data_IF_426949658902
#
_entry.id   IF_426949658902
#
_cell.length_a   1.000
_cell.length_b   1.000
_cell.length_c   1.000
_cell.angle_alpha   90.00
_cell.angle_beta   90.00
_cell.angle_gamma   90.00
#
_symmetry.space_group_name_H-M   'P 1'
#
loop_
_entity.id
_entity.type
_entity.pdbx_description
1 polymer ?
#
# COMPACT_ATOMS: atom_id res chain seq x y z
N UNK A 1 -6.05 14.20 -18.37
CA UNK A 1 -5.03 12.92 -18.98
C UNK A 1 -3.99 14.72 -19.42
N UNK A 2 -4.07 15.60 -20.28
CA UNK A 2 -3.44 15.94 -21.32
C UNK A 2 -2.46 17.14 -19.99
N UNK A 3 -2.58 17.34 -18.38
CA UNK A 3 -1.88 17.73 -17.86
C UNK A 3 -0.78 17.14 -17.25
N UNK A 4 -1.17 15.96 -17.38
CA UNK A 4 -0.16 14.89 -16.89
C UNK A 4 1.01 14.85 -17.57
N UNK A 5 2.15 14.82 -16.77
CA UNK A 5 3.40 14.55 -17.78
C UNK A 5 3.64 12.77 -17.41
N UNK A 6 4.78 12.36 -18.43
CA UNK A 6 4.82 10.54 -18.60
C UNK A 6 4.24 9.33 -18.26
N UNK A 7 5.17 10.40 -16.48
CA UNK A 7 5.40 9.34 -15.80
C UNK A 7 4.35 9.52 -14.76
N UNK A 8 3.41 10.75 -14.99
CA UNK A 8 2.19 11.11 -14.15
C UNK A 8 1.31 9.81 -13.60
N UNK A 9 0.59 10.45 -12.95
CA UNK A 9 -0.92 9.70 -11.98
C UNK A 9 -2.20 10.26 -11.45
N UNK A 10 -3.05 10.01 -11.85
CA UNK A 10 -4.20 10.12 -10.77
C UNK A 10 -5.00 9.42 -9.70
N UNK A 11 -5.19 9.94 -9.17
CA UNK A 11 -6.07 9.40 -8.19
C UNK A 11 -7.62 10.19 -7.99
N UNK A 12 -8.79 9.03 -7.61
CA UNK A 12 -9.81 9.49 -8.17
C UNK A 12 -10.88 8.56 -6.56
N UNK A 13 -10.95 9.23 -5.80
CA UNK A 13 -11.67 8.95 -4.58
C UNK A 13 -13.81 9.11 -4.57
N UNK A 14 -14.19 7.58 -4.66
CA UNK A 14 -15.29 7.66 -4.80
C UNK A 14 -15.74 6.72 -3.89
N UNK A 15 -17.27 7.27 -3.40
CA UNK A 15 -18.18 6.09 -2.47
C UNK A 15 -18.87 5.22 -3.71
N UNK A 16 -19.53 4.23 -2.94
CA UNK A 16 -20.17 3.64 -3.36
C UNK A 16 -21.05 4.05 -4.32
N UNK A 17 -21.72 4.84 -4.40
CA UNK A 17 -22.63 5.53 -5.05
C UNK A 17 -22.17 6.00 -6.65
N UNK A 18 -20.98 6.17 -6.50
CA UNK A 18 -20.56 6.79 -7.58
C UNK A 18 -19.48 5.89 -8.08
N UNK A 19 -18.43 5.05 -7.45
CA UNK A 19 -17.53 4.52 -7.43
C UNK A 19 -17.22 3.34 -9.46
N UNK A 20 -18.83 3.05 -9.41
CA UNK A 20 -18.88 2.18 -10.99
C UNK A 20 -18.82 3.30 -12.15
N UNK A 21 -19.69 4.31 -12.02
CA UNK A 21 -19.84 5.50 -12.89
C UNK A 21 -18.31 5.95 -13.30
N UNK A 22 -17.58 6.27 -12.16
CA UNK A 22 -16.03 6.56 -12.01
C UNK A 22 -14.87 5.92 -12.72
N UNK A 23 -15.23 4.32 -12.65
CA UNK A 23 -14.63 3.60 -13.14
C UNK A 23 -14.20 3.33 -14.58
N UNK A 24 -15.65 3.40 -15.52
CA UNK A 24 -15.47 3.42 -16.31
C UNK A 24 -15.47 4.70 -17.40
N UNK A 25 -15.91 5.88 -16.52
CA UNK A 25 -15.09 7.42 -17.14
C UNK A 25 -13.78 7.26 -17.48
N UNK A 26 -13.25 6.78 -16.14
CA UNK A 26 -11.78 6.77 -15.79
C UNK A 26 -11.09 5.92 -17.25
N UNK A 27 -11.82 4.48 -17.09
CA UNK A 27 -11.31 3.77 -18.73
C UNK A 27 -11.46 4.17 -19.72
N UNK A 28 -12.41 4.91 -19.80
CA UNK A 28 -12.67 5.91 -21.20
C UNK A 28 -11.30 6.63 -21.77
N UNK A 29 -11.07 7.84 -20.45
CA UNK A 29 -10.04 9.15 -20.76
C UNK A 29 -8.84 8.39 -20.38
N UNK A 30 -8.51 7.88 -19.61
CA UNK A 30 -7.01 7.47 -19.54
C UNK A 30 -6.76 5.87 -20.47
N UNK A 31 -7.67 5.11 -20.96
CA UNK A 31 -8.08 4.04 -21.38
C UNK A 31 -7.38 2.45 -20.42
N UNK A 32 -7.68 1.15 -20.58
CA UNK A 32 -8.15 0.13 -19.26
C UNK A 32 -6.82 -0.26 -19.04
N UNK A 33 -5.90 -0.04 -19.89
CA UNK A 33 -4.55 -0.53 -19.77
C UNK A 33 -3.50 0.16 -18.91
N UNK A 34 -4.13 1.63 -18.73
CA UNK A 34 -3.44 2.46 -17.55
C UNK A 34 -4.03 2.95 -16.45
N UNK A 35 -5.18 1.22 -15.90
CA UNK A 35 -5.50 1.52 -14.18
C UNK A 35 -4.43 0.32 -14.48
N UNK A 36 -4.22 1.16 -12.62
CA UNK A 36 -2.86 0.54 -11.93
C UNK A 36 -3.92 -0.10 -10.66
N UNK A 37 -4.75 0.45 -10.00
CA UNK A 37 -5.14 0.13 -8.66
C UNK A 37 -6.60 0.03 -8.48
N UNK A 38 -7.31 -0.36 -7.99
CA UNK A 38 -8.48 0.27 -6.87
C UNK A 38 -7.78 -0.15 -5.66
N UNK A 39 -8.14 0.84 -4.77
CA UNK A 39 -7.28 0.72 -3.22
C UNK A 39 -8.42 1.54 -2.24
N UNK A 40 -8.40 -0.01 -1.80
CA UNK A 40 -10.00 0.21 -0.44
C UNK A 40 -9.53 1.15 0.80
N UNK A 41 -9.43 2.21 0.78
CA UNK A 41 -9.63 3.14 1.89
C UNK A 41 -11.41 3.35 3.16
N UNK A 42 -10.62 3.25 4.74
CA UNK A 42 -11.45 3.23 5.69
C UNK A 42 -12.45 4.91 5.55
N UNK A 43 -13.77 4.28 5.56
CA UNK A 43 -14.56 5.72 5.38
C UNK A 43 -14.99 5.88 7.30
N UNK A 44 -15.50 6.88 7.66
CA UNK A 44 -15.75 7.17 8.89
C UNK A 44 -16.81 6.26 8.79
N UNK A 45 -17.13 5.28 10.05
CA UNK A 45 -18.27 4.49 10.95
C UNK A 45 -18.99 5.76 11.42
N UNK A 46 -20.25 5.77 10.14
CA UNK A 46 -21.73 6.59 10.90
C UNK A 46 -21.82 5.14 11.75
N UNK A 47 -22.15 4.91 12.99
CA UNK A 47 -23.02 4.12 13.87
C UNK A 47 -24.34 4.04 13.69
N UNK A 48 -25.19 3.45 12.61
CA UNK A 48 -26.41 4.07 12.28
C UNK A 48 -27.33 2.55 11.38
N UNK A 49 -27.75 1.37 12.37
CA UNK A 49 -28.37 0.89 11.50
C UNK A 49 -29.21 1.22 10.37
N UNK A 50 -28.87 0.72 9.34
CA UNK A 50 -29.25 0.95 7.91
C UNK A 50 -30.56 -0.45 7.54
N UNK A 51 -31.67 -0.28 7.35
CA UNK A 51 -31.96 -1.26 7.54
C UNK A 51 -31.90 -2.10 6.31
N UNK A 52 -31.54 -2.94 6.40
CA UNK A 52 -31.49 -4.09 5.11
C UNK A 52 -30.47 -4.03 4.15
N UNK A 53 -29.46 -3.76 4.51
CA UNK A 53 -28.35 -3.73 4.26
C UNK A 53 -27.17 -3.43 5.37
N UNK A 54 -25.70 -3.37 4.89
CA UNK A 54 -24.31 -4.02 5.82
C UNK A 54 -23.95 -1.95 5.38
N UNK A 55 -23.41 -1.79 7.07
CA UNK A 55 -22.86 -0.31 6.83
C UNK A 55 -21.78 0.10 5.95
N UNK A 56 -21.84 1.04 5.48
CA UNK A 56 -20.49 1.26 4.01
C UNK A 56 -19.38 1.91 5.33
N UNK A 57 -18.35 0.43 4.98
CA UNK A 57 -16.73 0.91 5.97
C UNK A 57 -16.40 1.91 5.43
N UNK A 58 -16.16 1.43 3.49
CA UNK A 58 -14.94 1.46 2.86
C UNK A 58 -15.72 2.28 2.02
N UNK A 59 -14.34 3.38 1.15
CA UNK A 59 -14.38 4.10 -0.25
C UNK A 59 -13.38 3.47 -1.09
N UNK A 60 -13.52 3.28 -2.86
CA UNK A 60 -12.88 3.14 -3.65
C UNK A 60 -11.53 4.60 -3.76
N UNK A 61 -10.85 3.90 -4.07
CA UNK A 61 -9.98 5.08 -4.70
C UNK A 61 -8.87 4.56 -5.70
N UNK A 62 -9.17 4.97 -6.99
CA UNK A 62 -8.68 4.60 -8.31
C UNK A 62 -7.55 5.10 -8.53
N UNK A 63 -6.35 4.26 -9.03
CA UNK A 63 -5.17 4.74 -9.47
C UNK A 63 -5.07 4.30 -10.77
N UNK A 64 -5.16 5.46 -12.07
CA UNK A 64 -4.29 5.60 -13.22
C UNK A 64 -3.60 6.31 -13.13
N UNK A 65 -2.49 6.00 -14.59
CA UNK A 65 -1.45 6.47 -15.09
C UNK A 65 -1.69 7.00 -16.58
N UNK A 66 -0.80 8.04 -16.77
CA UNK A 66 -0.99 8.31 -17.96
C UNK A 66 -0.75 7.51 -19.11
N UNK A 67 0.73 6.85 -18.94
CA UNK A 67 1.21 5.67 -19.51
C UNK A 67 1.85 4.64 -18.71
N UNK A 68 2.16 3.49 -19.46
CA UNK A 68 3.07 2.43 -18.83
C UNK A 68 4.13 2.70 -17.82
N UNK A 69 4.88 4.26 -18.36
CA UNK A 69 6.15 4.31 -17.14
C UNK A 69 5.38 5.19 -16.00
N UNK A 70 4.49 4.71 -15.52
CA UNK A 70 4.33 5.36 -14.36
C UNK A 70 5.64 5.23 -12.81
N UNK A 71 5.81 6.16 -12.25
CA UNK A 71 6.53 6.65 -11.01
C UNK A 71 5.49 5.69 -9.97
N UNK A 72 5.99 4.47 -9.11
CA UNK A 72 5.68 4.11 -8.11
C UNK A 72 6.71 3.84 -7.05
N UNK A 73 6.59 5.01 -5.86
CA UNK A 73 7.44 4.68 -4.72
C UNK A 73 7.02 3.42 -3.58
N UNK A 74 8.04 2.34 -3.30
CA UNK A 74 7.66 1.53 -2.37
C UNK A 74 7.09 2.27 -1.15
N UNK A 75 6.60 2.36 -0.14
CA UNK A 75 6.04 2.46 0.73
C UNK A 75 5.89 1.37 1.56
N UNK A 76 6.35 1.59 2.75
CA UNK A 76 6.28 0.65 3.93
C UNK A 76 5.44 0.98 5.23
N UNK A 77 4.71 -0.60 5.53
CA UNK A 77 4.18 -0.22 6.91
C UNK A 77 4.59 -1.23 7.75
N UNK A 78 4.36 -0.63 8.97
CA UNK A 78 4.94 -1.82 10.31
C UNK A 78 3.88 -2.80 9.85
N UNK A 79 4.37 -3.88 10.46
CA UNK A 79 4.03 -5.26 10.69
C UNK A 79 3.28 -5.16 12.69
N UNK A 80 2.39 -5.27 12.61
CA UNK A 80 1.43 -5.56 13.98
C UNK A 80 1.34 -7.16 13.55
N UNK A 81 1.14 -7.54 15.46
CA UNK A 81 0.45 -8.70 15.98
C UNK A 81 -0.82 -8.73 15.43
N UNK A 82 -1.65 -9.41 15.09
CA UNK A 82 -2.75 -9.80 14.56
C UNK A 82 -4.08 -9.60 15.73
N UNK A 83 -3.14 -10.35 16.87
CA UNK A 83 -4.03 -10.13 18.23
C UNK A 83 -3.94 -8.73 18.99
N UNK A 84 -2.41 -8.75 19.83
CA UNK A 84 -2.47 -7.43 20.15
C UNK A 84 -2.22 -6.06 19.90
N UNK A 85 -1.84 -6.33 18.49
CA UNK A 85 -1.79 -4.99 17.51
C UNK A 85 -0.47 -4.37 17.82
N UNK A 86 0.51 -4.54 18.40
CA UNK A 86 1.41 -4.17 18.71
C UNK A 86 2.61 -4.25 17.52
N UNK A 87 3.55 -3.13 17.46
CA UNK A 87 4.59 -3.50 16.30
C UNK A 87 5.22 -4.96 16.48
N UNK A 88 5.11 -5.33 15.28
CA UNK A 88 6.72 -6.90 15.60
C UNK A 88 8.12 -6.22 15.42
N UNK A 89 8.58 -6.98 16.11
CA UNK A 89 10.31 -6.60 16.15
C UNK A 89 10.44 -7.92 14.71
N UNK A 90 12.12 -7.84 14.42
CA UNK A 90 12.67 -8.22 13.19
C UNK A 90 12.65 -9.74 13.97
N UNK A 91 12.02 -10.61 13.15
CA UNK A 91 12.10 -12.29 13.92
C UNK A 91 12.72 -13.32 12.78
N UNK A 92 13.15 -14.11 12.71
CA UNK A 92 13.78 -15.51 12.11
C UNK A 92 12.65 -16.38 12.39
N UNK A 93 11.81 -16.22 10.77
CA UNK A 93 11.16 -17.36 10.67
C UNK A 93 11.71 -18.29 9.28
N UNK A 94 10.83 -19.51 9.20
CA UNK A 94 10.77 -20.06 8.38
C UNK A 94 11.29 -20.23 6.85
N UNK A 95 12.21 -20.28 6.20
CA UNK A 95 12.09 -20.37 4.75
C UNK A 95 10.49 -20.84 3.62
N UNK A 96 10.03 -21.52 4.33
CA UNK A 96 9.08 -22.81 4.20
C UNK A 96 7.75 -21.93 3.72
N UNK A 97 6.96 -22.14 2.73
CA UNK A 97 5.64 -21.35 2.54
C UNK A 97 4.77 -22.94 2.39
N UNK A 98 3.57 -22.93 3.15
CA UNK A 98 2.15 -23.24 2.32
C UNK A 98 2.11 -23.62 1.38
N UNK A 99 1.94 -24.89 0.45
CA UNK A 99 1.55 -25.20 -0.77
C UNK A 99 2.02 -25.75 -1.96
N UNK A 100 1.93 -26.55 -2.60
CA UNK A 100 2.46 -27.10 -3.82
C UNK A 100 2.75 -25.80 -4.77
N UNK A 101 4.27 -26.20 -5.11
CA UNK A 101 4.76 -25.44 -5.99
C UNK A 101 6.45 -26.31 -6.98
N UNK A 102 7.02 -25.47 -7.94
CA UNK A 102 7.97 -26.27 -8.26
C UNK A 102 9.07 -25.70 -7.22
N UNK A 103 9.02 -24.69 -6.93
CA UNK A 103 10.41 -24.23 -6.13
C UNK A 103 10.46 -25.24 -4.99
N UNK A 104 10.66 -26.48 -5.01
CA UNK A 104 10.58 -27.40 -4.00
C UNK A 104 11.89 -28.16 -3.36
N UNK A 105 13.26 -27.07 -4.04
CA UNK A 105 14.77 -27.63 -3.77
C UNK A 105 15.51 -26.15 -3.92
N UNK A 106 16.24 -25.59 -2.85
CA UNK A 106 17.38 -25.23 -2.48
C UNK A 106 18.45 -25.45 -2.35
N UNK A 107 19.98 -24.76 -2.53
CA UNK A 107 21.11 -24.47 -2.13
C UNK A 107 21.78 -23.65 -1.19
N UNK A 108 21.38 -24.13 -0.10
CA UNK A 108 22.43 -23.18 0.92
C UNK A 108 24.05 -23.18 1.27
N UNK A 109 24.78 -22.68 0.89
CA UNK A 109 26.12 -23.15 1.26
C UNK A 109 26.53 -24.46 0.96
N UNK A 110 26.31 -24.93 0.06
CA UNK A 110 26.73 -26.14 -0.70
C UNK A 110 25.99 -27.30 -0.37
N UNK A 111 25.16 -27.36 0.55
CA UNK A 111 23.64 -27.98 1.47
C UNK A 111 22.55 -28.21 0.07
N UNK A 112 22.09 -29.13 0.27
CA UNK A 112 20.89 -28.89 -0.66
C UNK A 112 19.79 -29.22 0.57
N UNK A 113 18.41 -28.49 0.59
CA UNK A 113 17.49 -28.53 1.18
C UNK A 113 16.17 -28.74 0.33
N UNK A 114 15.68 -29.95 0.70
CA UNK A 114 13.87 -30.22 0.04
C UNK A 114 13.14 -29.92 0.83
N UNK A 115 11.63 -29.40 0.40
CA UNK A 115 10.91 -28.88 1.18
C UNK A 115 10.35 -30.12 1.85
N UNK A 116 9.12 -29.68 3.30
CA UNK A 116 7.95 -30.31 3.22
C UNK A 116 7.46 -30.82 2.13
N UNK A 117 6.51 -31.93 2.26
CA UNK A 117 5.38 -32.18 1.88
C UNK A 117 3.82 -31.30 2.11
N UNK A 118 3.84 -30.70 1.03
CA UNK A 118 2.50 -29.80 0.50
C UNK A 118 3.01 -28.41 0.90
N UNK A 119 4.58 -28.25 0.83
CA UNK A 119 5.18 -26.65 0.82
C UNK A 119 6.28 -26.70 0.26
N UNK A 120 6.29 -25.08 0.23
CA UNK A 120 7.99 -25.05 -1.00
C UNK A 120 8.47 -23.98 -0.42
N UNK A 121 9.81 -23.57 -1.18
CA UNK A 121 10.42 -22.73 -0.64
C UNK A 121 9.87 -21.12 -1.29
N UNK A 122 9.78 -20.30 -0.35
CA UNK A 122 9.03 -18.87 -0.26
C UNK A 122 10.32 -18.04 -1.24
N UNK A 123 11.36 -18.31 -1.68
CA UNK A 123 12.15 -17.44 -2.41
C UNK A 123 13.07 -18.32 -3.48
N UNK A 124 13.23 -17.75 -4.68
CA UNK A 124 14.14 -18.57 -5.74
C UNK A 124 15.31 -18.74 -5.56
N UNK A 125 15.99 -19.59 -6.05
CA UNK A 125 17.69 -19.80 -5.66
C UNK A 125 18.37 -18.03 -5.70
N UNK A 126 18.39 -17.51 -6.74
CA UNK A 126 18.61 -16.33 -6.71
C UNK A 126 18.93 -15.68 -5.51
N UNK A 127 17.30 -15.23 -4.94
CA UNK A 127 17.04 -14.34 -3.85
C UNK A 127 17.63 -14.89 -2.38
N UNK A 128 17.79 -16.38 -2.86
CA UNK A 128 18.32 -17.14 -1.38
C UNK A 128 19.61 -16.96 -1.19
N UNK A 129 20.21 -17.24 -2.71
CA UNK A 129 21.90 -16.57 -2.42
C UNK A 129 22.18 -15.42 -2.25
N UNK A 130 21.48 -14.47 -2.25
CA UNK A 130 20.97 -12.82 -2.04
C UNK A 130 21.24 -12.62 -0.62
N UNK A 131 20.27 -12.69 0.00
CA UNK A 131 19.70 -13.31 1.35
C UNK A 131 20.98 -13.60 2.35
N UNK A 132 21.38 -15.01 1.70
CA UNK A 132 22.40 -15.57 2.58
C UNK A 132 24.13 -15.02 2.68
N UNK A 133 24.28 -14.17 1.59
CA UNK A 133 25.29 -13.10 1.11
C UNK A 133 24.92 -12.38 2.30
N UNK A 134 24.23 -11.61 2.32
CA UNK A 134 23.95 -10.47 3.06
C UNK A 134 23.48 -10.73 4.90
N UNK A 135 23.55 -11.72 5.55
CA UNK A 135 23.49 -12.37 6.47
C UNK A 135 21.43 -12.24 6.96
N UNK A 136 20.98 -12.02 5.83
CA UNK A 136 19.90 -12.07 6.46
C UNK A 136 18.76 -13.56 6.06
N UNK A 137 19.63 -14.55 5.41
CA UNK A 137 19.27 -16.18 5.81
C UNK A 137 19.86 -16.69 6.67
N UNK A 138 19.80 -17.45 7.60
CA UNK A 138 20.41 -18.72 8.14
C UNK A 138 19.92 -19.97 7.93
N UNK A 139 20.61 -21.24 8.29
CA UNK A 139 20.76 -22.81 8.34
C UNK A 139 20.59 -22.52 10.36
N UNK A 140 19.16 -22.88 10.99
CA UNK A 140 19.05 -22.91 12.49
C UNK A 140 19.35 -24.30 12.61
N UNK A 141 20.45 -24.83 13.04
CA UNK A 141 21.40 -26.45 13.22
C UNK A 141 20.27 -27.00 14.35
N UNK A 142 19.76 -26.40 14.84
CA UNK A 142 19.21 -26.78 16.30
C UNK A 142 18.06 -27.15 15.89
N UNK A 143 17.14 -26.89 14.90
CA UNK A 143 16.04 -27.72 14.09
C UNK A 143 16.14 -28.83 13.09
N UNK A 144 15.28 -29.83 13.06
CA UNK A 144 14.98 -30.49 11.96
C UNK A 144 13.84 -30.87 11.48
N UNK A 145 13.42 -31.18 10.56
CA UNK A 145 12.23 -31.38 9.36
C UNK A 145 12.34 -32.86 9.14
N UNK A 146 11.09 -33.27 8.43
CA UNK A 146 11.26 -34.31 7.41
C UNK A 146 10.40 -33.86 6.38
N UNK A 147 11.55 -34.35 5.46
CA UNK A 147 11.52 -34.06 4.02
C UNK A 147 10.15 -34.02 2.89
N UNK A 148 10.14 -33.79 2.30
CA UNK A 148 8.32 -34.64 1.36
C UNK A 148 8.76 -36.03 1.08
N UNK A 149 10.04 -36.85 0.52
CA UNK A 149 10.39 -37.50 0.94
C UNK A 149 10.36 -38.83 1.85
N UNK A 150 10.20 -38.13 3.29
CA UNK A 150 10.76 -38.86 3.92
C UNK A 150 11.65 -38.76 5.07
N UNK A 151 13.09 -38.10 4.18
CA UNK A 151 14.10 -38.14 4.95
C UNK A 151 13.78 -37.30 6.24
N UNK A 152 14.95 -36.89 7.59
CA UNK A 152 15.33 -36.56 7.95
C UNK A 152 16.36 -35.20 7.87
N UNK A 153 16.06 -33.86 7.82
CA UNK A 153 17.17 -33.10 7.62
C UNK A 153 17.58 -32.15 8.78
N UNK A 154 18.59 -32.56 8.89
CA UNK A 154 18.78 -31.64 10.10
C UNK A 154 19.46 -29.96 9.44
N UNK A 155 19.29 -28.90 10.50
CA UNK A 155 18.99 -27.99 9.93
C UNK A 155 17.76 -27.19 9.15
N UNK A 156 16.88 -25.64 9.70
CA UNK A 156 15.98 -25.08 9.14
C UNK A 156 16.50 -24.10 8.51
N UNK A 157 16.39 -23.87 7.06
CA UNK A 157 16.73 -22.50 6.66
C UNK A 157 15.70 -21.30 7.16
N UNK A 158 16.08 -20.53 8.10
CA UNK A 158 14.95 -18.98 8.28
C UNK A 158 15.85 -17.74 7.50
N UNK A 159 14.63 -16.90 7.33
CA UNK A 159 15.12 -15.78 6.95
C UNK A 159 14.94 -14.74 7.89
N UNK A 160 15.70 -13.64 8.10
CA UNK A 160 15.00 -12.18 8.91
C UNK A 160 13.65 -11.50 8.19
N UNK A 161 12.22 -11.79 9.02
CA UNK A 161 11.33 -11.17 8.62
C UNK A 161 11.73 -9.63 9.26
N UNK A 162 11.32 -8.74 8.88
CA UNK A 162 11.89 -7.55 8.81
C UNK A 162 10.09 -6.73 9.52
N UNK A 163 10.27 -6.29 10.73
CA UNK A 163 9.12 -5.49 11.27
C UNK A 163 8.18 -4.91 10.55
N UNK A 164 8.36 -4.35 9.26
CA UNK A 164 7.89 -3.55 7.91
C UNK A 164 7.49 -4.89 6.98
N UNK A 165 6.51 -4.38 6.29
CA UNK A 165 6.32 -4.99 4.46
C UNK A 165 5.71 -3.42 4.05
N UNK A 166 5.50 -4.20 2.62
CA UNK A 166 5.14 -2.98 1.41
C UNK A 166 3.74 -2.54 1.60
N UNK A 167 3.81 -1.76 1.27
CA UNK A 167 1.63 -1.40 0.97
C UNK A 167 1.52 -2.25 0.02
N UNK A 168 0.08 -2.78 0.28
CA UNK A 168 -0.41 -3.37 -0.73
C UNK A 168 -2.05 -2.43 -0.65
N UNK A 169 -3.18 -3.17 -1.96
CA UNK A 169 -4.30 -1.98 -2.45
C UNK A 169 -5.13 -1.45 -1.11
N UNK A 170 -4.96 -2.28 0.16
CA UNK A 170 -5.76 -2.29 1.33
C UNK A 170 -5.04 -1.37 2.14
N UNK A 171 -5.54 0.27 2.25
CA UNK A 171 -5.35 1.29 2.92
C UNK A 171 -6.45 1.09 4.31
N UNK A 172 -7.21 0.51 4.66
CA UNK A 172 -8.11 0.26 5.58
C UNK A 172 -7.45 0.31 6.73
N UNK A 173 -5.98 0.30 7.66
CA UNK A 173 -5.10 0.64 8.45
C UNK A 173 -4.93 2.00 8.62
N UNK A 174 -5.25 2.84 7.62
CA UNK A 174 -5.54 4.75 8.08
C UNK A 174 -6.67 5.25 8.40
N UNK A 175 -7.07 5.89 9.06
CA UNK A 175 -7.95 7.41 8.63
C UNK A 175 -8.26 7.70 7.10
N UNK A 176 -9.25 7.47 6.60
CA UNK A 176 -9.48 7.71 5.39
C UNK A 176 -10.14 9.40 4.83
N UNK A 177 -10.94 9.79 6.43
CA UNK A 177 -11.47 10.86 6.65
C UNK A 177 -11.23 12.01 8.22
N UNK A 178 -11.00 13.52 8.28
CA UNK A 178 -10.77 13.63 9.69
C UNK A 178 -11.75 14.81 9.83
N UNK A 179 -11.84 15.77 10.83
CA UNK A 179 -12.61 16.91 11.04
C UNK A 179 -11.34 17.61 11.63
N UNK A 180 -10.59 18.18 11.76
CA UNK A 180 -9.73 19.08 12.36
C UNK A 180 -10.31 20.30 11.89
N UNK A 181 -10.51 20.50 10.31
CA UNK A 181 -10.79 22.03 9.60
C UNK A 181 -12.30 22.10 9.95
N UNK A 182 -13.19 21.05 10.63
CA UNK A 182 -14.43 20.88 10.10
C UNK A 182 -15.34 21.39 9.26
N UNK A 183 -14.81 20.22 8.51
CA UNK A 183 -15.12 20.12 6.71
C UNK A 183 -15.41 19.04 6.71
N UNK A 184 -17.51 18.75 6.20
CA UNK A 184 -17.46 17.22 6.59
C UNK A 184 -16.93 16.26 5.65
N UNK A 185 -16.18 16.20 4.70
CA UNK A 185 -15.62 15.54 4.06
C UNK A 185 -14.22 15.48 3.66
N UNK A 186 -13.78 16.42 5.12
CA UNK A 186 -12.27 16.46 4.65
C UNK A 186 -11.35 15.13 4.85
N UNK A 187 -10.15 15.18 3.86
CA UNK A 187 -9.94 13.69 4.28
C UNK A 187 -8.79 13.97 5.17
N UNK A 188 -8.20 12.78 5.66
CA UNK A 188 -6.93 12.70 6.50
C UNK A 188 -5.64 12.59 6.03
N UNK A 189 -4.92 13.73 6.63
CA UNK A 189 -3.02 14.11 5.89
C UNK A 189 -2.54 12.87 5.65
N UNK A 190 -2.95 12.11 6.87
CA UNK A 190 -2.07 10.93 6.41
C UNK A 190 -2.30 9.76 5.52
N UNK A 191 -4.06 9.88 4.78
CA UNK A 191 -4.35 9.74 3.98
C UNK A 191 -3.39 10.14 2.37
N UNK A 192 -3.84 11.44 2.56
CA UNK A 192 -2.88 12.58 1.45
C UNK A 192 -1.86 12.10 1.45
N UNK A 193 -0.61 12.16 2.36
CA UNK A 193 0.51 12.33 2.52
C UNK A 193 1.02 10.89 1.91
N UNK A 194 -0.06 9.88 2.59
CA UNK A 194 0.45 8.12 1.69
C UNK A 194 0.18 8.38 -0.13
N UNK A 195 -1.01 8.80 -0.49
CA UNK A 195 -1.33 8.71 -1.87
C UNK A 195 -0.13 9.88 -2.62
N UNK A 196 0.40 11.04 -1.87
CA UNK A 196 1.57 11.73 -2.69
C UNK A 196 2.73 10.97 -2.68
N UNK A 197 3.22 10.51 -1.60
CA UNK A 197 4.56 9.98 -1.54
C UNK A 197 4.69 8.67 -2.00
N UNK A 198 3.63 8.05 -2.82
CA UNK A 198 3.44 6.76 -4.00
C UNK A 198 3.79 7.11 -5.29
N UNK A 199 3.16 8.49 -5.35
CA UNK A 199 3.65 8.61 -7.06
C UNK A 199 4.19 10.08 -7.75
N UNK A 200 4.82 10.51 -6.55
CA UNK A 200 5.71 11.93 -6.65
C UNK A 200 7.01 11.86 -5.53
N UNK A 201 7.95 12.84 -6.28
CA UNK A 201 9.27 13.19 -5.56
C UNK A 201 9.31 14.43 -5.03
N UNK A 202 10.13 14.72 -4.20
CA UNK A 202 10.14 16.39 -3.73
C UNK A 202 10.39 17.17 -5.04
N UNK A 203 10.10 18.34 -4.98
CA UNK A 203 9.82 19.39 -6.13
C UNK A 203 8.89 18.75 -7.58
N UNK A 204 7.98 17.80 -7.52
CA UNK A 204 7.30 17.41 -8.16
C UNK A 204 6.03 18.52 -8.28
N UNK A 205 4.87 18.52 -9.53
CA UNK A 205 3.66 19.06 -9.08
C UNK A 205 2.55 17.92 -8.90
N UNK A 206 1.68 18.59 -7.64
CA UNK A 206 0.71 18.36 -7.26
C UNK A 206 -0.67 18.97 -7.50
N UNK A 207 -1.67 18.34 -8.34
CA UNK A 207 -3.02 19.18 -8.84
C UNK A 207 -4.29 18.61 -8.27
N UNK A 208 -4.68 19.59 -7.35
CA UNK A 208 -6.19 19.06 -6.97
C UNK A 208 -7.20 20.06 -7.57
N UNK A 209 -8.54 19.35 -8.30
CA UNK A 209 -9.04 20.39 -8.73
C UNK A 209 -10.17 20.58 -7.99
N UNK A 210 -11.01 19.65 -7.22
CA UNK A 210 -11.17 19.26 -6.28
C UNK A 210 -11.50 19.30 -4.80
N UNK A 211 -10.59 20.59 -4.49
CA UNK A 211 -9.78 20.82 -3.52
C UNK A 211 -10.30 20.72 -2.04
N UNK A 212 -11.75 21.00 -2.17
CA UNK A 212 -12.37 20.73 -0.59
C UNK A 212 -11.74 21.75 0.52
N UNK A 213 -11.34 20.96 1.15
CA UNK A 213 -11.08 21.20 3.04
C UNK A 213 -9.23 22.00 2.42
N UNK A 214 -8.55 21.80 1.41
CA UNK A 214 -7.25 22.21 1.49
C UNK A 214 -6.13 20.91 1.74
N UNK A 215 -6.49 19.72 1.97
CA UNK A 215 -5.99 18.88 2.92
C UNK A 215 -4.66 18.20 1.56
N UNK A 216 -4.92 17.86 0.55
CA UNK A 216 -3.98 17.89 -0.80
C UNK A 216 -2.66 18.86 -0.65
N UNK A 217 -3.54 20.22 -0.85
CA UNK A 217 -2.46 21.10 -0.84
C UNK A 217 -1.77 21.27 0.19
N UNK A 218 -1.82 21.72 1.59
CA UNK A 218 -1.45 21.42 2.77
C UNK A 218 -0.31 20.57 2.86
N UNK A 219 -0.64 19.04 2.24
CA UNK A 219 0.50 17.64 2.49
C UNK A 219 1.37 18.08 1.08
N UNK A 220 1.13 18.22 0.53
CA UNK A 220 1.79 18.35 -0.77
C UNK A 220 3.33 19.54 -0.17
N UNK A 221 2.39 20.72 0.41
CA UNK A 221 3.58 21.64 0.86
C UNK A 221 4.41 20.92 1.80
N UNK A 222 3.66 20.27 2.71
CA UNK A 222 4.65 19.86 3.91
C UNK A 222 5.96 19.06 2.94
N UNK A 223 5.61 18.32 2.43
CA UNK A 223 6.36 17.29 1.94
C UNK A 223 7.22 17.50 0.63
N UNK A 224 7.58 19.27 0.47
CA UNK A 224 8.18 19.71 -0.35
C UNK A 224 7.44 19.73 -1.85
N UNK A 225 6.53 19.59 -1.98
CA UNK A 225 6.16 19.50 -3.35
C UNK A 225 5.67 20.79 -3.91
N UNK A 226 5.51 21.09 -5.20
CA UNK A 226 4.70 22.26 -5.87
C UNK A 226 3.31 21.57 -6.11
N UNK A 227 2.34 23.03 -5.30
CA UNK A 227 1.47 22.43 -6.08
C UNK A 227 0.18 23.02 -6.56
N UNK A 228 -1.07 22.85 -7.12
CA UNK A 228 -1.86 23.72 -7.77
C UNK A 228 -3.46 23.10 -7.19
N UNK A 229 -4.03 23.93 -6.49
CA UNK A 229 -5.68 23.90 -5.89
C UNK A 229 -6.85 24.51 -6.61
N UNK A 230 -7.59 23.94 -6.92
CA UNK A 230 -8.83 24.56 -7.49
C UNK A 230 -10.03 24.85 -6.50
N UNK A 231 -10.61 25.77 -6.07
CA UNK A 231 -12.18 25.21 -5.35
C UNK A 231 -13.24 26.40 -5.72
N UNK A 232 -14.40 26.27 -5.97
CA UNK A 232 -15.33 27.03 -6.55
C UNK A 232 -16.02 27.79 -5.18
N UNK A 233 -15.81 26.90 -3.85
CA UNK A 233 -17.23 27.09 -3.25
C UNK A 233 -16.21 28.26 -2.05
N UNK A 234 -17.00 28.96 -1.63
CA UNK A 234 -16.81 30.06 -0.37
C UNK A 234 -16.28 29.56 0.91
N UNK A 235 -15.66 28.72 0.93
CA UNK A 235 -14.76 27.61 1.87
C UNK A 235 -13.59 27.60 1.78
N UNK A 236 -13.04 27.98 0.42
CA UNK A 236 -12.03 28.61 -0.02
C UNK A 236 -11.41 30.11 1.05
N UNK A 237 -12.09 30.96 1.54
CA UNK A 237 -11.67 32.01 2.12
C UNK A 237 -11.80 31.77 3.53
N UNK A 238 -12.35 30.62 4.38
CA UNK A 238 -12.71 30.56 5.85
C UNK A 238 -12.19 28.68 6.00
N UNK A 239 -11.90 28.22 5.11
CA UNK A 239 -11.02 27.01 5.30
C UNK A 239 -9.94 26.54 4.51
N UNK A 240 -9.78 27.10 3.49
CA UNK A 240 -8.37 26.64 2.57
C UNK A 240 -7.93 27.40 3.22
N UNK A 241 -7.67 29.23 2.62
CA UNK A 241 -6.91 30.02 3.03
C UNK A 241 -5.75 30.06 4.56
N UNK A 242 -7.44 29.70 5.68
CA UNK A 242 -6.54 29.95 7.08
C UNK A 242 -5.58 28.93 7.58
N UNK A 243 -6.00 27.56 6.70
CA UNK A 243 -5.32 26.47 6.74
C UNK A 243 -4.11 26.27 5.87
N UNK A 244 -3.69 27.08 4.57
CA UNK A 244 -2.89 27.45 3.87
C UNK A 244 -1.76 28.44 4.69
N UNK A 245 -2.16 29.32 5.69
CA UNK A 245 -1.52 30.36 6.25
C UNK A 245 -0.88 29.43 7.61
N UNK A 246 -1.15 28.76 7.98
CA UNK A 246 -0.52 27.66 9.50
C UNK A 246 0.14 26.24 8.59
N UNK A 247 0.55 26.64 7.90
CA UNK A 247 1.55 25.34 6.79
C UNK A 247 3.11 25.85 6.43
#
# INVERSE_FOLDING_TARGET
KDWLNEKGSIFVRCDYNGNWIMRCLMDEIFGKENFRNEIVVKRMSKLGSTTGMFDVATDSLFLFSKSNNILINQIKKDRTCKYCKQKKEPEWVPLEAPGESKNDTIIINNRKFISRKNSHWTFKQESVNEMYQKGLLRINEKRSYIDKFGNKVLGLPEYLQFPYQNIDSDWTDIPGYTSIWNFSTENSEILLKRVIESTSKEGDLVMDFFLGSGTTTAVAHKLGRKWIGVEMGEHFYSVILPRMKKV
#
